data_IF_111135470423
#
_entry.id   IF_111135470423
#
_cell.length_a   1.000
_cell.length_b   1.000
_cell.length_c   1.000
_cell.angle_alpha   90.00
_cell.angle_beta   90.00
_cell.angle_gamma   90.00
#
_symmetry.space_group_name_H-M   'P 1'
#
loop_
_entity.id
_entity.type
_entity.pdbx_description
1 polymer ?
#
# COMPACT_ATOMS: atom_id res chain seq x y z
N UNK A 1 -19.82 -22.11 -15.08
CA UNK A 1 -20.05 -20.60 -15.38
C UNK A 1 -21.49 -20.25 -16.10
N UNK A 2 -22.07 -19.30 -16.06
CA UNK A 2 -23.11 -19.24 -16.98
C UNK A 2 -22.74 -17.83 -17.98
N UNK A 3 -22.97 -17.27 -19.13
CA UNK A 3 -22.31 -16.11 -19.90
C UNK A 3 -23.78 -15.61 -20.75
N UNK A 4 -24.49 -14.54 -20.54
CA UNK A 4 -26.00 -13.80 -21.14
C UNK A 4 -25.09 -12.25 -21.37
N UNK A 5 -25.37 -12.30 -22.22
CA UNK A 5 -25.34 -10.49 -22.94
C UNK A 5 -23.91 -10.04 -22.22
N UNK A 6 -22.82 -11.03 -22.74
CA UNK A 6 -21.60 -10.66 -22.01
C UNK A 6 -21.57 -10.36 -20.61
N UNK A 7 -22.24 -10.73 -19.84
CA UNK A 7 -22.37 -10.66 -18.30
C UNK A 7 -22.21 -12.25 -18.05
N UNK A 8 -20.81 -12.60 -16.84
CA UNK A 8 -20.85 -13.72 -15.98
C UNK A 8 -22.07 -13.87 -15.18
N UNK A 9 -22.76 -15.00 -15.17
CA UNK A 9 -23.70 -15.42 -14.24
C UNK A 9 -23.34 -16.97 -12.96
N UNK A 10 -23.12 -16.97 -11.80
CA UNK A 10 -23.29 -17.71 -11.60
C UNK A 10 -24.51 -18.01 -10.00
N UNK A 11 -24.51 -18.84 -9.50
CA UNK A 11 -24.83 -19.51 -8.29
C UNK A 11 -24.95 -18.46 -7.09
N UNK A 12 -25.90 -18.40 -6.64
CA UNK A 12 -25.34 -17.68 -5.09
C UNK A 12 -24.18 -18.80 -3.80
N UNK A 13 -24.63 -19.51 -3.66
CA UNK A 13 -23.72 -20.53 -2.77
C UNK A 13 -22.06 -20.43 -3.59
N UNK A 14 -22.55 -20.29 -4.72
CA UNK A 14 -20.88 -20.49 -5.73
C UNK A 14 -20.49 -18.89 -5.65
N UNK A 15 -20.72 -18.11 -6.06
CA UNK A 15 -20.73 -16.49 -4.99
C UNK A 15 -20.24 -16.61 -4.06
N UNK A 16 -20.67 -16.72 -2.99
CA UNK A 16 -20.08 -16.59 -1.36
C UNK A 16 -19.02 -17.93 -1.35
N UNK A 17 -19.18 -18.77 -1.78
CA UNK A 17 -18.10 -19.58 -1.91
C UNK A 17 -16.86 -19.69 -2.38
N UNK A 18 -16.91 -17.96 -3.21
CA UNK A 18 -15.77 -18.43 -4.36
C UNK A 18 -15.61 -19.43 -5.57
N UNK A 19 -16.23 -19.99 -5.79
CA UNK A 19 -16.01 -21.45 -6.70
C UNK A 19 -17.41 -20.94 -7.92
N UNK A 20 -17.87 -19.44 -8.20
CA UNK A 20 -17.86 -18.93 -9.21
C UNK A 20 -17.36 -19.26 -10.75
N UNK A 21 -16.13 -19.44 -10.40
CA UNK A 21 -15.51 -20.00 -12.05
C UNK A 21 -15.92 -21.48 -12.24
N UNK A 22 -16.31 -22.09 -11.48
CA UNK A 22 -16.28 -23.32 -11.79
C UNK A 22 -18.18 -23.65 -11.79
N UNK A 23 -18.92 -22.89 -11.44
CA UNK A 23 -20.57 -23.03 -11.07
C UNK A 23 -20.90 -23.72 -12.45
N UNK A 24 -21.89 -24.70 -11.89
CA UNK A 24 -22.02 -25.39 -13.22
C UNK A 24 -23.69 -26.13 -12.54
N UNK A 25 -24.34 -25.15 -11.83
CA UNK A 25 -25.39 -25.28 -11.69
C UNK A 25 -26.98 -24.69 -11.88
N UNK A 26 -27.65 -25.28 -12.69
CA UNK A 26 -28.81 -24.23 -13.70
C UNK A 26 -30.10 -24.08 -12.69
N UNK A 27 -30.17 -25.18 -11.64
CA UNK A 27 -31.58 -25.24 -10.74
C UNK A 27 -31.69 -24.10 -9.47
N UNK A 28 -30.05 -23.81 -9.52
CA UNK A 28 -30.15 -22.85 -8.49
C UNK A 28 -30.37 -21.12 -8.72
N UNK A 29 -30.79 -19.93 -7.81
CA UNK A 29 -30.62 -19.01 -8.54
C UNK A 29 -29.68 -18.29 -9.18
N UNK A 30 -29.27 -17.93 -10.15
CA UNK A 30 -28.58 -17.57 -10.50
C UNK A 30 -28.13 -15.99 -10.33
N UNK A 31 -27.48 -15.28 -10.32
CA UNK A 31 -27.08 -13.69 -10.02
C UNK A 31 -25.67 -13.39 -11.04
N UNK A 32 -25.05 -12.09 -11.34
CA UNK A 32 -24.53 -11.48 -11.98
C UNK A 32 -23.17 -11.60 -10.83
N UNK A 33 -21.98 -11.96 -11.93
CA UNK A 33 -21.25 -12.23 -11.08
C UNK A 33 -20.54 -10.75 -11.09
N UNK A 34 -20.11 -10.17 -10.15
CA UNK A 34 -19.27 -8.41 -9.78
C UNK A 34 -17.87 -8.96 -10.46
N UNK A 35 -17.20 -7.35 -10.86
CA UNK A 35 -15.87 -7.40 -10.74
C UNK A 35 -15.42 -8.01 -9.90
N UNK A 36 -14.24 -9.16 -9.95
CA UNK A 36 -12.87 -9.42 -8.86
C UNK A 36 -12.10 -7.88 -8.73
N UNK A 37 -11.55 -8.01 -7.47
CA UNK A 37 -10.43 -7.36 -6.95
C UNK A 37 -11.02 -6.57 -5.84
N UNK A 38 -9.92 -6.14 -4.99
CA UNK A 38 -9.74 -5.26 -3.61
C UNK A 38 -10.10 -3.58 -4.52
N UNK A 39 -10.46 -2.69 -4.12
CA UNK A 39 -10.34 -1.31 -4.56
C UNK A 39 -9.14 -1.03 -4.41
N UNK A 40 -8.32 -0.36 -4.89
CA UNK A 40 -7.31 0.46 -4.92
C UNK A 40 -7.07 1.24 -3.33
N UNK A 41 -6.17 1.00 -2.50
CA UNK A 41 -5.89 1.49 -1.15
C UNK A 41 -5.05 2.47 -1.38
N UNK A 42 -4.47 2.51 -2.16
CA UNK A 42 -3.14 3.62 -2.84
C UNK A 42 -3.68 4.62 -3.52
N UNK A 43 -3.11 5.92 -2.85
CA UNK A 43 -3.35 7.06 -4.05
C UNK A 43 -2.43 6.81 -5.25
N UNK A 44 -2.53 7.75 -6.39
CA UNK A 44 -2.13 7.52 -7.29
C UNK A 44 -0.19 7.55 -7.42
N UNK A 45 -0.14 8.84 -6.81
CA UNK A 45 1.43 9.57 -6.39
C UNK A 45 2.07 8.21 -5.66
N UNK A 46 1.29 7.60 -4.72
CA UNK A 46 1.96 6.55 -3.89
C UNK A 46 2.31 5.49 -4.53
N UNK A 47 1.17 5.15 -5.37
CA UNK A 47 1.63 3.59 -6.33
C UNK A 47 2.82 4.03 -7.64
N UNK A 48 3.06 5.35 -7.96
CA UNK A 48 3.80 5.54 -9.21
C UNK A 48 5.02 5.22 -8.11
N UNK A 49 5.67 6.31 -6.97
CA UNK A 49 6.23 6.02 -6.27
C UNK A 49 7.17 4.13 -6.11
N UNK A 50 6.31 3.81 -5.94
CA UNK A 50 6.34 2.09 -5.62
C UNK A 50 7.24 1.63 -7.06
N UNK A 51 6.54 2.15 -8.07
CA UNK A 51 6.56 1.57 -9.50
C UNK A 51 8.22 2.18 -9.99
N UNK A 52 8.29 3.13 -9.40
CA UNK A 52 9.28 4.21 -9.78
C UNK A 52 11.13 3.81 -8.68
N UNK A 53 10.56 3.62 -7.40
CA UNK A 53 11.88 3.65 -6.37
C UNK A 53 11.89 1.91 -6.06
N UNK A 54 10.19 1.67 -6.01
CA UNK A 54 10.17 -0.48 -5.37
C UNK A 54 10.36 0.41 -3.66
N UNK A 55 9.66 1.39 -3.16
CA UNK A 55 9.73 1.72 -1.97
C UNK A 55 8.27 1.08 -1.22
N UNK A 56 8.20 0.59 -0.58
CA UNK A 56 6.70 -0.48 0.18
C UNK A 56 6.19 0.66 1.11
N UNK A 57 6.11 1.92 1.27
CA UNK A 57 5.71 2.15 2.52
C UNK A 57 4.21 2.35 2.41
N UNK A 58 3.24 2.48 3.73
CA UNK A 58 2.06 2.25 4.05
C UNK A 58 1.35 4.22 3.42
N UNK A 59 0.52 3.95 2.44
CA UNK A 59 -0.09 5.31 2.19
C UNK A 59 -0.69 6.01 3.36
N UNK A 60 -0.43 6.97 3.76
CA UNK A 60 -1.09 8.39 4.52
C UNK A 60 -1.60 9.10 4.26
N UNK A 61 -1.38 9.41 2.94
CA UNK A 61 -2.16 10.88 2.10
C UNK A 61 -3.59 10.58 2.58
N UNK A 62 -4.14 12.29 2.78
CA UNK A 62 -5.66 12.42 3.16
C UNK A 62 -6.20 11.18 1.84
N UNK A 63 -7.25 11.24 2.39
CA UNK A 63 -8.86 10.21 0.75
C UNK A 63 -9.63 11.69 0.75
N UNK A 64 -9.19 12.38 -0.22
CA UNK A 64 -10.45 12.93 -0.79
C UNK A 64 -11.17 12.24 -1.49
N UNK A 65 -12.36 12.13 -1.40
CA UNK A 65 -13.27 11.03 -1.49
C UNK A 65 -13.59 11.21 -3.70
N UNK A 66 -12.69 12.03 -4.38
CA UNK A 66 -13.57 12.68 -5.27
C UNK A 66 -11.93 12.45 -6.01
N UNK A 67 -11.90 10.98 -6.97
CA UNK A 67 -10.79 10.88 -8.10
C UNK A 67 -11.26 9.25 -8.25
N UNK A 68 -11.53 8.93 -8.78
CA UNK A 68 -12.14 7.55 -9.61
C UNK A 68 -11.58 7.76 -10.88
N UNK A 69 -10.98 9.03 -11.53
CA UNK A 69 -10.75 9.60 -12.56
C UNK A 69 -9.61 9.87 -13.10
N UNK A 70 -8.94 9.27 -14.15
CA UNK A 70 -7.33 9.84 -14.36
C UNK A 70 -7.47 11.47 -14.70
N UNK A 71 -7.36 12.31 -13.76
CA UNK A 71 -7.40 13.45 -14.07
C UNK A 71 -6.06 13.92 -13.66
N UNK A 72 -5.90 14.48 -14.96
CA UNK A 72 -4.25 14.93 -14.60
C UNK A 72 -3.87 15.80 -13.47
N UNK A 73 -2.36 15.58 -13.16
CA UNK A 73 -1.47 16.54 -11.91
C UNK A 73 -1.96 18.13 -11.99
N UNK A 74 -2.59 18.53 -10.80
CA UNK A 74 -2.79 19.47 -10.16
C UNK A 74 -1.51 19.71 -9.33
N UNK A 75 -0.98 20.57 -10.00
CA UNK A 75 0.17 20.70 -9.03
C UNK A 75 0.04 21.76 -7.78
N UNK A 76 -0.41 21.50 -6.99
CA UNK A 76 -0.54 22.27 -5.48
C UNK A 76 0.67 22.02 -4.76
N UNK A 77 1.75 22.94 -5.11
CA UNK A 77 3.04 22.74 -4.25
C UNK A 77 2.89 23.12 -2.85
N UNK A 78 2.62 21.99 -2.35
CA UNK A 78 2.74 21.52 -0.44
C UNK A 78 4.23 21.72 -0.14
N UNK A 79 4.21 22.87 0.43
CA UNK A 79 5.69 22.61 1.36
C UNK A 79 6.32 21.20 2.08
N UNK A 80 7.75 21.51 1.69
CA UNK A 80 8.02 19.66 2.12
C UNK A 80 8.71 20.64 3.72
N UNK A 81 8.63 20.45 4.97
CA UNK A 81 8.98 20.34 5.97
C UNK A 81 9.98 18.84 5.84
N UNK A 82 11.11 19.08 5.81
CA UNK A 82 11.83 17.63 5.78
C UNK A 82 12.07 17.75 7.24
N UNK A 83 11.60 16.88 8.30
CA UNK A 83 12.03 15.98 9.35
C UNK A 83 13.01 15.07 8.65
N UNK A 84 14.15 15.30 9.12
CA UNK A 84 15.42 14.62 9.10
C UNK A 84 15.16 14.14 10.04
N UNK A 85 14.71 12.56 10.09
CA UNK A 85 14.98 11.47 11.30
C UNK A 85 16.38 10.92 11.29
N UNK A 86 17.42 11.83 11.89
CA UNK A 86 18.68 11.45 12.45
C UNK A 86 18.27 10.02 12.78
N UNK A 87 19.31 9.12 12.06
CA UNK A 87 18.97 7.73 12.86
C UNK A 87 20.70 7.52 14.00
N UNK A 88 20.07 7.89 15.26
CA UNK A 88 20.84 8.04 16.21
C UNK A 88 21.22 6.46 16.11
N UNK A 89 22.66 6.85 15.63
CA UNK A 89 23.67 5.51 15.81
C UNK A 89 23.89 5.21 17.61
N UNK A 90 23.37 4.31 18.24
CA UNK A 90 23.51 4.33 19.37
C UNK A 90 25.40 3.52 19.50
N UNK A 91 26.60 4.51 19.31
CA UNK A 91 27.74 3.83 19.24
C UNK A 91 28.31 3.66 20.77
N UNK A 92 27.97 2.26 21.41
CA UNK A 92 28.35 1.71 22.12
C UNK A 92 29.94 2.16 22.98
N UNK A 93 30.06 2.71 23.54
CA UNK A 93 31.93 3.17 23.86
C UNK A 93 31.86 1.68 24.84
N UNK A 94 32.36 1.16 23.66
CA UNK A 94 33.64 0.02 24.01
C UNK A 94 34.64 0.48 24.21
N UNK A 95 36.10 0.97 24.99
CA UNK A 95 37.09 0.67 25.18
C UNK A 95 37.69 1.83 26.38
N UNK A 96 38.03 1.13 27.07
CA UNK A 96 38.86 1.19 28.37
C UNK A 96 39.94 1.27 28.46
N UNK A 97 39.97 2.09 27.07
CA UNK A 97 41.81 2.40 26.63
C UNK A 97 42.24 3.99 26.40
N UNK A 98 41.32 4.91 26.46
CA UNK A 98 41.40 5.92 26.48
C UNK A 98 40.81 6.99 27.86
N UNK A 99 41.29 6.44 28.84
CA UNK A 99 41.25 7.56 30.36
C UNK A 99 42.94 7.87 30.54
N UNK A 100 43.82 7.60 29.95
CA UNK A 100 44.87 7.56 30.62
C UNK A 100 45.84 8.95 29.76
N UNK A 101 44.91 9.63 29.42
CA UNK A 101 45.81 11.02 28.92
C UNK A 101 45.25 11.99 29.07
N UNK A 102 44.51 12.54 30.22
CA UNK A 102 43.32 13.37 30.54
C UNK A 102 43.70 13.73 32.38
N UNK A 103 44.68 12.98 32.74
CA UNK A 103 45.21 12.82 34.45
C UNK A 103 46.67 13.38 34.09
N UNK A 104 47.56 13.55 33.44
CA UNK A 104 48.63 13.63 33.50
C UNK A 104 49.05 15.53 32.96
N UNK A 105 47.94 16.09 33.32
CA UNK A 105 47.98 17.56 33.07
C UNK A 105 47.42 18.86 33.89
N UNK A 106 47.26 18.03 35.38
CA UNK A 106 47.00 18.89 36.52
C UNK A 106 47.90 18.35 37.61
N UNK A 107 49.42 17.91 37.54
CA UNK A 107 49.79 18.41 38.58
C UNK A 107 50.88 18.35 38.29
#
# INVERSE_FOLDING_TARGET
>A
MIIIDNVKYACHSCIKGHRSSQCNHSERTLLPVRRKGRPITQCAQCREQRLKHSVHQKCVCPRDPIALAPSKPIFKKATHTHVKGQRIKKETISTSRQRMAIEALLL
#
